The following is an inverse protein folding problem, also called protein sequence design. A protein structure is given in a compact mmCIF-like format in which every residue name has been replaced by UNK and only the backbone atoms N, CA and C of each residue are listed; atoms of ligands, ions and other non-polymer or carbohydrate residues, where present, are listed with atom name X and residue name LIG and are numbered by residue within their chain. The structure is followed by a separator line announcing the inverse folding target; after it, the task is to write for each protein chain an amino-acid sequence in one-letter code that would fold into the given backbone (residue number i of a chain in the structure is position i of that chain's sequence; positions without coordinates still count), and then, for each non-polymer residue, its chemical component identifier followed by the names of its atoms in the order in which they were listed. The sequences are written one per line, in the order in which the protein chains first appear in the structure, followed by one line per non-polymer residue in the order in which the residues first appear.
data_IF_774666851734
#
_entry.id   IF_774666851734
#
_cell.length_a   1.000
_cell.length_b   1.000
_cell.length_c   1.000
_cell.angle_alpha   90.00
_cell.angle_beta   90.00
_cell.angle_gamma   90.00
#
_symmetry.space_group_name_H-M   'P 1'
#
loop_
_entity.id
_entity.type
_entity.pdbx_description
1 polymer ?
#
# COMPACT_ATOMS: atom_id res chain seq x y z
N UNK A 1 -0.42 -15.52 5.82
CA UNK A 1 0.71 -17.08 5.96
C UNK A 1 1.79 -16.78 5.31
N UNK A 2 2.72 -18.03 5.63
CA UNK A 2 3.65 -17.99 4.20
C UNK A 2 3.75 -19.78 3.49
N UNK A 3 4.12 -19.70 2.74
CA UNK A 3 3.22 -21.28 2.07
C UNK A 3 4.27 -22.02 3.15
N UNK A 4 3.61 -23.64 3.05
CA UNK A 4 5.24 -24.42 3.23
C UNK A 4 5.45 -25.20 2.15
N UNK A 5 6.82 -25.95 2.41
CA UNK A 5 7.13 -26.40 1.25
C UNK A 5 6.14 -27.68 1.38
N UNK A 6 6.17 -28.30 -0.15
CA UNK A 6 5.63 -28.66 -0.56
C UNK A 6 3.73 -28.70 -0.29
N UNK A 7 3.13 -27.48 0.01
CA UNK A 7 1.36 -27.17 0.34
C UNK A 7 1.17 -27.14 -0.94
N UNK A 8 0.15 -28.13 -1.41
CA UNK A 8 -0.86 -27.75 -2.32
C UNK A 8 -1.52 -26.71 -2.56
N UNK A 9 -1.56 -25.63 -3.21
CA UNK A 9 -2.20 -24.36 -3.10
C UNK A 9 -2.82 -23.88 -4.76
N UNK A 10 -4.15 -23.79 -4.51
CA UNK A 10 -5.22 -23.73 -5.94
C UNK A 10 -5.65 -21.92 -5.06
N UNK A 11 -5.68 -21.11 -5.99
CA UNK A 11 -6.67 -20.17 -6.12
C UNK A 11 -6.57 -19.59 -7.42
N UNK A 12 -8.31 -18.66 -7.71
CA UNK A 12 -8.56 -18.43 -9.06
C UNK A 12 -7.80 -16.95 -8.63
N UNK A 13 -7.17 -16.67 -9.54
CA UNK A 13 -7.27 -14.51 -10.34
C UNK A 13 -7.79 -14.04 -11.16
N UNK A 14 -8.31 -12.61 -10.52
CA UNK A 14 -9.05 -12.32 -10.99
C UNK A 14 -10.47 -12.87 -11.39
N UNK A 15 -11.23 -13.17 -12.75
CA UNK A 15 -10.94 -12.50 -14.06
C UNK A 15 -10.92 -10.95 -13.82
N UNK A 16 -9.57 -10.58 -14.84
CA UNK A 16 -8.92 -9.06 -15.16
C UNK A 16 -9.43 -9.07 -16.36
N UNK A 17 -10.42 -7.46 -16.80
CA UNK A 17 -11.20 -7.13 -17.38
C UNK A 17 -10.40 -5.73 -18.18
N UNK A 18 -9.86 -5.73 -19.49
CA UNK A 18 -9.20 -4.82 -19.44
C UNK A 18 -9.41 -4.51 -21.18
N UNK A 19 -10.04 -2.93 -20.79
CA UNK A 19 -10.75 -2.16 -21.89
C UNK A 19 -9.94 -1.50 -22.45
N UNK A 20 -10.01 -1.45 -24.17
CA UNK A 20 -8.78 -0.33 -25.11
C UNK A 20 -9.90 0.54 -25.59
N UNK A 21 -9.99 1.81 -25.37
CA UNK A 21 -10.96 2.51 -26.20
C UNK A 21 -10.79 3.75 -27.55
N UNK A 22 -10.74 4.68 -28.40
CA UNK A 22 -9.93 5.19 -29.52
C UNK A 22 -11.28 6.12 -29.59
N UNK A 23 -10.74 7.56 -29.95
CA UNK A 23 -11.50 8.68 -30.72
C UNK A 23 -10.80 9.20 -31.98
N UNK A 24 -11.60 9.84 -32.53
CA UNK A 24 -10.70 10.09 -33.55
C UNK A 24 -10.16 11.83 -33.66
N UNK A 25 -9.24 12.16 -34.32
CA UNK A 25 -8.34 13.38 -33.76
C UNK A 25 -9.63 14.15 -33.46
N UNK A 26 -10.38 14.94 -34.39
CA UNK A 26 -11.56 15.74 -34.40
C UNK A 26 -12.36 15.72 -32.91
N UNK A 27 -12.25 14.35 -32.15
CA UNK A 27 -12.65 14.54 -30.80
C UNK A 27 -11.94 14.59 -29.77
N UNK A 28 -12.70 15.28 -28.49
CA UNK A 28 -12.21 15.61 -26.74
C UNK A 28 -11.67 14.32 -25.93
N UNK A 29 -10.57 13.90 -25.70
CA UNK A 29 -10.14 13.42 -24.85
C UNK A 29 -11.22 13.18 -23.77
N UNK A 30 -11.96 14.19 -23.33
CA UNK A 30 -12.92 13.77 -22.09
C UNK A 30 -13.84 12.66 -22.77
N UNK A 31 -14.13 12.24 -23.78
CA UNK A 31 -15.16 11.07 -24.38
C UNK A 31 -14.82 9.80 -24.29
N UNK A 32 -13.05 9.59 -23.77
CA UNK A 32 -12.52 8.85 -23.80
C UNK A 32 -12.99 8.20 -22.29
N UNK A 33 -13.10 9.30 -21.32
CA UNK A 33 -13.45 8.91 -19.97
C UNK A 33 -14.55 8.07 -19.85
N UNK A 34 -15.77 9.15 -20.37
CA UNK A 34 -16.90 8.79 -20.41
C UNK A 34 -17.50 7.84 -20.79
N UNK A 35 -16.78 7.03 -21.79
CA UNK A 35 -17.07 5.52 -22.45
C UNK A 35 -16.54 4.60 -21.53
N UNK A 36 -15.29 5.07 -21.15
CA UNK A 36 -14.47 4.00 -20.04
C UNK A 36 -14.98 4.02 -18.55
N UNK A 37 -15.61 4.43 -18.30
CA UNK A 37 -17.28 4.69 -17.08
C UNK A 37 -18.32 4.49 -17.49
N UNK A 38 -19.05 4.32 -18.43
CA UNK A 38 -19.57 3.00 -18.91
C UNK A 38 -19.58 2.27 -19.10
N UNK A 39 -18.54 1.63 -19.64
CA UNK A 39 -18.46 0.66 -19.65
C UNK A 39 -18.00 0.01 -18.42
N UNK A 40 -17.11 0.43 -17.70
CA UNK A 40 -16.61 -0.24 -16.29
C UNK A 40 -18.37 -0.27 -15.09
N UNK A 41 -18.84 0.53 -15.32
CA UNK A 41 -20.73 0.24 -15.07
C UNK A 41 -21.07 -1.17 -15.01
N UNK A 42 -20.94 -1.28 -16.78
CA UNK A 42 -21.59 -2.81 -17.49
C UNK A 42 -20.92 -3.79 -16.81
N UNK A 43 -19.29 -3.48 -17.03
CA UNK A 43 -18.95 -5.07 -16.21
C UNK A 43 -18.83 -5.00 -14.61
N UNK A 44 -18.81 -4.43 -14.12
CA UNK A 44 -19.25 -4.18 -12.52
C UNK A 44 -20.59 -4.93 -12.27
N UNK A 45 -21.78 -4.66 -13.12
CA UNK A 45 -22.93 -5.26 -12.63
C UNK A 45 -23.04 -6.94 -13.43
N UNK A 46 -22.29 -7.00 -14.52
CA UNK A 46 -21.93 -8.45 -15.14
C UNK A 46 -20.90 -9.47 -14.53
N UNK A 47 -20.34 -8.84 -12.95
CA UNK A 47 -19.66 -9.48 -12.16
C UNK A 47 -21.00 -9.97 -11.13
N UNK A 48 -20.24 -11.20 -11.33
CA UNK A 48 -19.79 -12.53 -11.67
C UNK A 48 -19.85 -12.96 -12.86
N UNK A 49 -18.77 -13.00 -13.37
CA UNK A 49 -18.89 -13.79 -15.56
C UNK A 49 -18.99 -14.57 -15.38
N UNK A 50 -19.94 -15.08 -15.99
CA UNK A 50 -20.63 -16.45 -16.57
C UNK A 50 -19.53 -17.56 -17.53
N UNK A 51 -18.89 -16.97 -18.60
CA UNK A 51 -17.52 -17.39 -19.78
C UNK A 51 -16.59 -18.09 -19.12
N UNK A 52 -16.08 -18.02 -17.74
CA UNK A 52 -14.97 -19.08 -17.15
C UNK A 52 -15.34 -20.28 -17.45
N UNK A 53 -14.50 -21.15 -17.83
CA UNK A 53 -15.45 -22.60 -17.55
C UNK A 53 -14.53 -23.64 -16.81
N UNK A 54 -13.76 -22.92 -15.73
CA UNK A 54 -12.62 -23.77 -15.17
C UNK A 54 -13.70 -23.93 -13.71
N UNK A 55 -13.70 -25.27 -13.57
CA UNK A 55 -14.63 -25.66 -12.27
C UNK A 55 -14.04 -24.89 -11.34
N UNK A 56 -12.90 -24.35 -10.65
CA UNK A 56 -12.16 -23.40 -9.69
C UNK A 56 -12.70 -22.24 -9.34
N UNK A 57 -13.17 -21.58 -10.90
CA UNK A 57 -14.56 -20.65 -10.70
C UNK A 57 -15.44 -20.79 -10.34
N UNK A 58 -16.02 -20.60 -9.50
CA UNK A 58 -17.26 -20.75 -8.40
C UNK A 58 -18.50 -19.22 -9.34
N UNK A 59 -19.39 -20.07 -10.14
CA UNK A 59 -20.17 -18.67 -10.97
C UNK A 59 -21.06 -18.60 -10.13
N UNK A 60 -22.09 -17.41 -10.33
CA UNK A 60 -22.54 -16.74 -9.25
C UNK A 60 -23.37 -16.88 -8.79
N UNK A 61 -24.20 -18.22 -9.54
CA UNK A 61 -25.49 -19.13 -8.42
C UNK A 61 -24.47 -20.17 -7.37
N UNK A 62 -23.56 -20.38 -7.72
CA UNK A 62 -22.57 -20.92 -5.57
C UNK A 62 -22.11 -20.19 -5.30
N UNK A 63 -22.08 -18.83 -5.06
CA UNK A 63 -21.70 -18.06 -4.03
C UNK A 63 -22.67 -17.52 -3.67
N UNK A 64 -22.73 -17.13 -2.18
CA UNK A 64 -23.29 -16.80 -1.19
C UNK A 64 -23.46 -14.93 -1.32
N UNK A 65 -23.86 -14.71 -0.18
CA UNK A 65 -24.29 -13.14 0.47
C UNK A 65 -24.17 -13.14 2.07
N UNK A 66 -23.46 -12.07 2.11
CA UNK A 66 -23.72 -12.09 3.69
C UNK A 66 -24.25 -10.62 3.89
N UNK A 67 -24.83 -10.63 4.49
CA UNK A 67 -26.00 -9.02 5.23
C UNK A 67 -25.88 -8.69 6.37
N UNK A 68 -25.22 -7.60 6.94
CA UNK A 68 -25.38 -7.30 8.41
C UNK A 68 -25.74 -5.81 8.36
N UNK A 69 -25.93 -5.79 9.87
CA UNK A 69 -25.63 -3.81 10.23
C UNK A 69 -23.95 -4.21 10.84
N UNK A 70 -23.21 -2.78 11.42
CA UNK A 70 -22.37 -3.19 12.01
C UNK A 70 -22.59 -1.90 13.26
N UNK A 71 -22.40 -1.89 14.06
CA UNK A 71 -22.20 -0.93 15.40
C UNK A 71 -20.52 -0.51 15.91
N UNK A 72 -20.59 0.30 16.60
CA UNK A 72 -19.73 0.24 17.57
C UNK A 72 -20.31 0.16 18.45
N UNK A 73 -20.24 -0.04 20.17
CA UNK A 73 -20.32 0.28 21.66
C UNK A 73 -19.09 0.83 22.76
N UNK A 74 -18.68 2.23 22.33
CA UNK A 74 -17.82 1.99 23.38
C UNK A 74 -18.17 2.61 24.48
N UNK A 75 -17.56 2.05 25.83
CA UNK A 75 -18.62 2.98 27.06
C UNK A 75 -18.01 4.18 27.35
N UNK A 76 -16.96 4.63 26.83
CA UNK A 76 -16.12 6.01 27.05
C UNK A 76 -16.57 7.11 25.98
N UNK A 77 -17.42 7.05 24.95
CA UNK A 77 -17.98 7.47 24.11
C UNK A 77 -19.32 7.71 24.40
N UNK A 78 -19.92 8.67 24.21
CA UNK A 78 -21.02 9.13 24.69
C UNK A 78 -22.19 8.26 25.73
N UNK A 79 -21.46 8.03 26.46
CA UNK A 79 -21.86 6.87 27.54
C UNK A 79 -22.23 5.67 27.59
N UNK A 80 -21.48 5.27 26.63
CA UNK A 80 -21.95 3.50 25.97
C UNK A 80 -22.71 3.63 25.34
N UNK A 81 -23.46 4.19 24.64
CA UNK A 81 -24.77 3.93 23.76
C UNK A 81 -23.95 3.64 22.37
N UNK A 82 -24.65 3.14 21.80
CA UNK A 82 -24.75 2.22 20.74
C UNK A 82 -24.52 3.33 19.18
N UNK A 83 -23.32 3.06 18.51
CA UNK A 83 -22.97 3.95 17.23
C UNK A 83 -23.17 3.12 15.72
N UNK A 84 -23.90 3.59 14.99
CA UNK A 84 -23.49 3.04 13.98
C UNK A 84 -22.13 2.81 12.81
N UNK A 85 -21.97 1.87 12.74
CA UNK A 85 -20.66 1.85 11.67
C UNK A 85 -21.00 2.50 10.08
N UNK A 86 -21.48 4.11 10.12
CA UNK A 86 -21.50 4.78 8.50
C UNK A 86 -20.08 4.63 8.16
N UNK A 87 -19.95 4.31 6.71
CA UNK A 87 -18.95 4.57 5.92
C UNK A 87 -17.53 3.14 6.44
N UNK A 88 -18.44 2.13 7.96
CA UNK A 88 -17.57 0.78 7.94
C UNK A 88 -17.02 0.38 6.74
N UNK A 89 -15.85 0.16 6.53
CA UNK A 89 -15.33 -1.17 5.96
C UNK A 89 -15.39 -2.53 6.33
N UNK A 90 -16.24 -3.17 6.05
CA UNK A 90 -16.39 -4.86 6.44
C UNK A 90 -15.96 -5.61 5.48
N UNK A 91 -15.36 -6.87 5.78
CA UNK A 91 -14.80 -7.70 5.09
C UNK A 91 -14.88 -9.07 5.80
N UNK A 92 -14.79 -10.16 4.70
CA UNK A 92 -13.87 -11.67 5.31
C UNK A 92 -13.21 -11.59 4.42
N UNK A 93 -12.29 -12.32 5.37
CA UNK A 93 -10.67 -13.15 4.96
C UNK A 93 -10.77 -14.67 6.19
N UNK A 94 -9.99 -15.01 5.85
CA UNK A 94 -9.63 -16.65 6.09
C UNK A 94 -9.74 -16.32 7.64
N UNK A 95 -10.52 -17.58 8.55
CA UNK A 95 -10.10 -17.08 10.08
C UNK A 95 -8.43 -17.59 10.28
N UNK A 96 -7.96 -16.03 11.37
CA UNK A 96 -6.61 -16.13 11.48
C UNK A 96 -6.45 -14.67 12.62
N UNK A 97 -5.77 -15.07 13.69
CA UNK A 97 -5.50 -13.73 14.51
C UNK A 97 -6.32 -12.45 13.95
N UNK A 98 -6.46 -11.40 15.24
CA UNK A 98 -7.25 -10.19 14.63
C UNK A 98 -6.15 -9.38 14.01
N UNK A 99 -6.49 -8.50 12.53
CA UNK A 99 -5.29 -7.98 11.61
C UNK A 99 -4.67 -8.41 10.88
N UNK A 100 -5.21 -9.99 11.15
CA UNK A 100 -3.98 -10.77 10.34
C UNK A 100 -4.58 -10.67 8.59
N UNK A 101 -5.54 -10.21 8.31
CA UNK A 101 -6.33 -9.97 7.32
C UNK A 101 -5.72 -8.79 6.09
N UNK A 102 -4.59 -7.99 6.78
CA UNK A 102 -4.14 -7.37 5.80
C UNK A 102 -2.73 -7.88 5.68
N UNK A 103 -1.94 -9.14 5.85
CA UNK A 103 -1.48 -9.53 5.87
C UNK A 103 -1.63 -11.05 4.85
N UNK A 104 -2.96 -11.35 4.53
CA UNK A 104 -3.47 -12.79 4.13
C UNK A 104 -3.42 -13.09 2.68
N UNK A 105 -2.80 -13.54 2.23
CA UNK A 105 -2.79 -13.81 0.67
C UNK A 105 -2.84 -14.82 0.23
N UNK A 106 -2.95 -16.03 1.27
CA UNK A 106 -3.87 -17.50 0.50
C UNK A 106 -5.56 -17.66 0.47
N UNK A 107 -5.99 -17.22 1.41
CA UNK A 107 -7.57 -16.89 1.19
C UNK A 107 -8.10 -16.05 0.09
N UNK A 108 -9.60 -15.99 -0.15
CA UNK A 108 -10.12 -14.89 -0.82
C UNK A 108 -10.30 -13.62 0.71
N UNK A 109 -10.32 -12.66 -0.32
CA UNK A 109 -10.83 -11.67 0.80
C UNK A 109 -12.44 -10.65 -0.01
N UNK A 110 -13.10 -10.86 0.47
CA UNK A 110 -13.64 -10.10 0.71
C UNK A 110 -14.66 -8.59 1.10
N UNK A 111 -14.67 -7.80 1.03
CA UNK A 111 -14.78 -6.30 1.62
C UNK A 111 -16.15 -5.07 0.93
N UNK A 112 -16.69 -4.98 1.97
CA UNK A 112 -17.62 -3.89 1.07
C UNK A 112 -17.71 -2.38 2.04
N UNK A 113 -18.03 -1.45 1.92
CA UNK A 113 -18.46 -0.44 2.19
C UNK A 113 -19.67 -0.03 3.24
N UNK A 114 -20.02 -0.34 4.28
CA UNK A 114 -21.07 -0.30 4.73
C UNK A 114 -22.10 1.11 4.39
N UNK A 115 -23.06 1.08 4.43
CA UNK A 115 -24.32 2.19 3.93
C UNK A 115 -24.89 2.94 5.27
N UNK A 116 -25.75 3.73 4.84
CA UNK A 116 -26.39 4.36 6.12
C UNK A 116 -26.70 3.49 6.77
N UNK A 117 -26.65 4.10 8.48
CA UNK A 117 -27.31 3.15 9.84
C UNK A 117 -26.71 2.17 9.79
N UNK A 118 -25.29 2.12 9.09
CA UNK A 118 -24.15 0.77 9.62
C UNK A 118 -24.81 -0.29 8.75
N UNK A 119 -25.57 -0.53 7.51
CA UNK A 119 -26.16 -1.77 7.08
C UNK A 119 -25.02 -1.99 6.06
N UNK A 120 -24.60 -3.49 5.74
CA UNK A 120 -23.84 -3.87 4.71
C UNK A 120 -24.16 -4.84 3.80
N UNK A 121 -23.43 -5.52 2.73
CA UNK A 121 -23.43 -6.36 2.08
C UNK A 121 -22.73 -6.82 1.60
N UNK A 122 -21.93 -7.82 1.57
CA UNK A 122 -21.17 -8.76 0.64
C UNK A 122 -21.50 -9.49 -0.34
N UNK A 123 -21.28 -9.32 -1.28
CA UNK A 123 -21.86 -9.97 -2.62
C UNK A 123 -21.05 -10.88 -2.82
N UNK A 124 -21.53 -12.04 -3.68
CA UNK A 124 -20.56 -12.64 -4.05
C UNK A 124 -19.43 -13.86 -3.54
N UNK A 125 -19.57 -14.26 -2.70
CA UNK A 125 -19.17 -14.85 -1.23
C UNK A 125 -18.85 -15.90 -1.70
N UNK A 126 -17.50 -16.49 -2.46
CA UNK A 126 -17.14 -17.73 -2.18
C UNK A 126 -17.64 -18.83 -0.95
N UNK A 127 -18.31 -19.70 -0.62
CA UNK A 127 -18.62 -20.72 0.45
C UNK A 127 -17.27 -20.65 1.22
N UNK A 128 -16.92 -20.79 2.31
CA UNK A 128 -15.99 -20.92 3.23
C UNK A 128 -16.40 -21.03 4.72
N UNK A 129 -15.19 -20.94 5.64
CA UNK A 129 -15.19 -20.63 6.06
C UNK A 129 -14.26 -19.01 6.84
N UNK A 130 -15.23 -18.39 7.14
CA UNK A 130 -14.52 -16.33 7.30
C UNK A 130 -14.51 -15.93 8.59
N UNK A 131 -13.12 -15.45 9.06
CA UNK A 131 -13.89 -14.09 10.11
C UNK A 131 -14.07 -12.72 9.46
N UNK A 132 -15.08 -11.98 10.55
CA UNK A 132 -15.68 -10.46 10.01
C UNK A 132 -14.97 -10.18 10.28
N UNK A 133 -14.07 -9.10 9.66
CA UNK A 133 -13.02 -7.78 9.98
C UNK A 133 -13.90 -6.34 9.64
N UNK A 134 -13.68 -5.86 10.45
CA UNK A 134 -14.17 -4.22 10.13
C UNK A 134 -13.47 -3.30 11.01
N UNK A 135 -13.58 -1.85 10.01
CA UNK A 135 -13.51 -0.36 11.41
C UNK A 135 -14.03 0.23 10.16
N UNK A 136 -14.28 1.05 11.53
CA UNK A 136 -15.07 2.53 11.09
C UNK A 136 -14.11 3.78 11.22
N UNK A 137 -14.59 4.55 10.20
CA UNK A 137 -13.39 5.89 10.24
C UNK A 137 -13.82 6.94 11.08
N UNK A 138 -12.90 7.76 11.77
CA UNK A 138 -13.15 8.43 13.25
C UNK A 138 -13.92 9.87 12.53
N UNK A 139 -15.02 9.40 11.73
CA UNK A 139 -15.33 10.98 11.70
C UNK A 139 -16.99 10.85 12.43
N UNK A 140 -17.78 12.25 12.42
CA UNK A 140 -19.28 11.58 13.31
C UNK A 140 -20.21 11.17 12.41
N UNK A 141 -20.46 9.92 13.26
CA UNK A 141 -21.90 9.08 12.97
C UNK A 141 -22.72 9.35 13.79
N UNK A 142 -24.31 9.54 13.22
CA UNK A 142 -25.66 9.15 13.70
C UNK A 142 -25.95 7.44 13.78
N UNK A 143 -26.91 7.46 14.98
CA UNK A 143 -26.62 5.90 15.43
C UNK A 143 -28.06 4.86 15.55
N UNK A 144 -27.90 3.79 15.81
CA UNK A 144 -28.80 2.46 16.10
C UNK A 144 -27.88 1.30 16.03
N UNK A 145 -28.45 -0.27 16.05
CA UNK A 145 -28.15 -2.08 16.40
C UNK A 145 -27.30 -2.84 15.33
N UNK A 146 -26.03 -3.32 16.30
CA UNK A 146 -25.36 -4.62 16.37
C UNK A 146 -24.04 -4.74 17.18
N UNK A 147 -23.44 -5.40 18.25
CA UNK A 147 -22.79 -4.59 19.05
C UNK A 147 -20.79 -5.18 18.87
N UNK A 148 -20.13 -3.92 18.62
CA UNK A 148 -18.51 -4.26 18.75
C UNK A 148 -18.09 -3.86 19.94
N UNK A 149 -17.41 -4.28 21.07
CA UNK A 149 -16.94 -4.02 21.93
C UNK A 149 -15.58 -3.53 21.91
N UNK A 150 -14.87 -2.64 21.85
CA UNK A 150 -13.66 -2.28 21.75
C UNK A 150 -12.48 -2.75 23.14
N UNK A 151 -11.37 -3.20 23.08
CA UNK A 151 -10.61 -3.62 24.39
C UNK A 151 -10.13 -2.50 24.58
N UNK A 152 -10.45 -1.51 25.21
CA UNK A 152 -10.09 -0.23 25.77
C UNK A 152 -10.15 -0.65 27.37
N UNK A 153 -9.01 -0.25 28.01
CA UNK A 153 -8.79 -0.13 29.79
C UNK A 153 -9.17 0.95 30.46
N UNK A 154 -8.98 1.80 29.88
CA UNK A 154 -9.68 3.47 30.34
C UNK A 154 -10.26 4.42 29.52
N UNK A 155 -10.41 5.61 29.95
CA UNK A 155 -11.19 6.80 28.47
C UNK A 155 -9.79 7.12 28.08
N UNK A 156 -9.79 7.99 27.21
CA UNK A 156 -8.78 8.59 25.92
C UNK A 156 -8.34 9.93 26.77
N UNK A 157 -7.03 9.80 27.02
CA UNK A 157 -6.50 11.11 27.46
C UNK A 157 -6.03 12.33 26.37
N UNK A 158 -5.85 11.74 25.49
CA UNK A 158 -5.83 12.47 24.36
C UNK A 158 -5.95 11.84 23.61
N UNK A 159 -5.74 12.49 22.09
CA UNK A 159 -6.01 12.17 20.80
C UNK A 159 -5.14 12.75 19.51
N UNK A 160 -4.65 12.29 18.58
CA UNK A 160 -3.79 13.24 17.28
C UNK A 160 -4.18 12.29 16.06
N UNK A 161 -4.70 12.95 15.08
CA UNK A 161 -5.32 12.78 13.92
C UNK A 161 -7.00 12.40 14.02
N UNK A 162 -7.10 11.69 12.98
CA UNK A 162 -8.30 11.30 12.92
C UNK A 162 -7.99 9.64 12.70
N UNK A 163 -8.33 8.38 13.96
CA UNK A 163 -8.49 6.99 13.22
C UNK A 163 -8.90 6.46 12.01
N UNK A 164 -9.15 6.81 10.97
CA UNK A 164 -9.40 6.58 9.48
C UNK A 164 -8.27 6.58 8.77
N UNK A 165 -7.23 5.94 9.35
CA UNK A 165 -6.39 5.05 8.56
C UNK A 165 -5.73 6.30 7.29
N UNK A 166 -6.59 7.40 7.38
CA UNK A 166 -5.61 8.19 6.53
C UNK A 166 -4.44 8.76 7.27
N UNK A 167 -3.87 9.03 6.20
CA UNK A 167 -2.64 10.77 6.75
C UNK A 167 -2.83 11.74 6.10
N UNK A 168 -3.90 12.44 5.65
CA UNK A 168 -4.14 13.43 5.18
C UNK A 168 -4.89 14.51 5.69
N UNK A 169 -5.52 14.13 7.13
CA UNK A 169 -5.30 15.31 8.08
C UNK A 169 -4.06 15.70 8.75
N UNK A 170 -3.10 15.13 8.82
CA UNK A 170 -1.60 15.44 9.13
C UNK A 170 -1.11 16.69 8.54
N UNK A 171 0.16 17.19 8.78
CA UNK A 171 0.95 18.20 7.86
C UNK A 171 1.74 17.31 6.60
N UNK A 172 1.43 17.75 5.61
CA UNK A 172 1.92 17.37 4.45
C UNK A 172 2.81 18.89 3.85
N UNK A 173 4.07 18.84 4.06
CA UNK A 173 5.01 19.78 3.28
C UNK A 173 4.22 20.20 1.67
N UNK A 174 4.75 20.97 1.12
CA UNK A 174 4.91 21.22 -0.48
C UNK A 174 6.34 20.33 -0.77
N UNK A 175 5.79 19.84 -1.91
CA UNK A 175 6.65 19.07 -2.48
C UNK A 175 7.84 19.85 -3.53
N UNK A 176 9.08 18.96 -3.79
CA UNK A 176 10.05 19.61 -4.28
C UNK A 176 9.46 20.12 -6.24
N UNK A 177 9.61 21.33 -6.29
CA UNK A 177 8.93 21.43 -7.56
C UNK A 177 9.13 21.18 -8.95
N UNK A 178 10.92 20.51 -8.69
CA UNK A 178 11.20 19.54 -9.62
C UNK A 178 10.19 18.04 -10.30
N UNK A 179 9.91 17.52 -8.93
CA UNK A 179 9.50 16.54 -8.85
C UNK A 179 8.08 16.70 -8.27
N UNK A 180 7.08 17.43 -8.59
CA UNK A 180 5.89 17.83 -8.49
C UNK A 180 4.96 16.75 -9.38
N UNK A 181 4.09 16.10 -8.81
CA UNK A 181 2.87 15.24 -9.72
C UNK A 181 1.91 16.38 -9.71
N UNK A 182 1.73 17.02 -11.11
CA UNK A 182 0.17 17.46 -11.37
C UNK A 182 -0.84 16.99 -11.24
N UNK A 183 -0.68 15.63 -11.06
CA UNK A 183 -2.06 14.87 -10.90
C UNK A 183 -2.94 15.21 -9.35
N UNK A 184 -1.88 16.05 -8.52
CA UNK A 184 -2.60 16.62 -7.18
C UNK A 184 -2.61 18.13 -6.70
N UNK A 185 -2.26 18.52 -7.73
CA UNK A 185 -1.89 19.83 -7.50
C UNK A 185 -3.53 20.34 -7.31
N UNK A 186 -3.27 21.71 -6.30
CA UNK A 186 -4.99 21.55 -5.71
C UNK A 186 -6.24 21.08 -5.04
N UNK A 187 -5.16 19.53 -4.72
CA UNK A 187 -5.88 18.45 -3.99
C UNK A 187 -5.62 18.07 -2.62
N UNK A 188 -5.58 19.39 -1.38
CA UNK A 188 -5.04 18.93 -0.65
C UNK A 188 -5.01 17.57 0.08
N UNK A 189 -6.05 16.99 0.08
CA UNK A 189 -6.60 15.27 0.52
C UNK A 189 -5.48 14.49 -0.08
N UNK A 190 -5.17 14.80 -0.84
CA UNK A 190 -3.84 14.15 -2.13
C UNK A 190 -2.72 14.67 -2.17
N UNK A 191 -2.22 15.24 -0.97
CA UNK A 191 -1.12 15.73 -0.88
C UNK A 191 0.15 14.95 -0.59
N UNK A 192 -0.26 13.92 0.41
CA UNK A 192 0.86 13.00 1.05
C UNK A 192 1.02 11.98 -0.12
N UNK A 193 0.62 11.97 -1.35
CA UNK A 193 0.72 11.17 -2.41
C UNK A 193 1.99 12.16 -3.51
N UNK A 194 2.32 12.47 -3.16
CA UNK A 194 3.65 13.72 -4.03
C UNK A 194 4.86 12.97 -3.66
N UNK A 195 5.89 12.64 -4.69
CA UNK A 195 6.68 12.33 -5.07
C UNK A 195 7.65 12.92 -3.59
N UNK A 196 8.44 12.03 -3.19
CA UNK A 196 9.65 12.92 -2.56
C UNK A 196 9.41 13.22 -1.12
N UNK A 197 8.57 14.03 -0.75
CA UNK A 197 7.76 13.94 0.62
C UNK A 197 8.61 13.65 1.72
N UNK A 198 9.04 12.38 1.88
CA UNK A 198 9.61 11.99 3.25
C UNK A 198 11.13 12.42 3.23
N UNK A 199 11.54 13.05 2.02
CA UNK A 199 13.27 14.10 2.24
C UNK A 199 12.95 15.52 2.98
N UNK A 200 11.74 15.84 2.78
CA UNK A 200 11.25 17.16 3.28
C UNK A 200 11.14 17.24 5.01
N UNK A 201 11.35 16.21 5.10
CA UNK A 201 11.28 16.15 6.74
C UNK A 201 12.92 16.54 7.30
N UNK A 202 13.52 15.50 6.50
CA UNK A 202 15.20 16.45 7.05
C UNK A 202 15.44 17.84 6.96
N UNK A 203 14.68 18.11 5.79
CA UNK A 203 15.09 19.43 5.71
C UNK A 203 14.85 20.66 6.73
N UNK A 204 13.21 20.38 7.03
CA UNK A 204 12.38 20.87 8.21
C UNK A 204 12.89 20.74 9.53
N UNK A 205 13.11 19.24 9.41
CA UNK A 205 13.84 18.93 11.23
C UNK A 205 15.16 18.94 11.19
N UNK A 206 16.13 19.88 10.63
CA UNK A 206 17.75 19.23 10.23
C UNK A 206 18.46 18.98 11.48
N UNK A 207 18.06 19.59 12.43
CA UNK A 207 19.12 19.75 13.81
C UNK A 207 18.26 18.54 15.27
N UNK A 208 17.53 18.55 15.03
CA UNK A 208 16.33 17.87 16.05
C UNK A 208 14.75 17.29 15.32
N UNK A 209 14.39 16.55 16.58
CA UNK A 209 13.27 15.36 15.78
C UNK A 209 11.74 16.83 16.23
N UNK A 210 10.85 16.50 15.44
CA UNK A 210 9.39 17.12 15.69
C UNK A 210 9.21 17.10 17.15
N UNK A 211 8.93 18.15 17.78
CA UNK A 211 8.64 17.82 19.23
C UNK A 211 6.65 18.21 19.34
N UNK A 212 5.92 17.63 19.79
CA UNK A 212 4.22 17.74 19.65
C UNK A 212 4.11 17.67 21.03
N UNK A 213 3.61 18.97 21.29
CA UNK A 213 2.96 19.66 22.84
C UNK A 213 1.93 19.47 22.94
N UNK A 214 0.96 18.13 23.93
CA UNK A 214 -0.40 17.83 23.72
C UNK A 214 -1.15 19.14 24.22
N UNK A 215 -2.45 19.53 23.33
CA UNK A 215 -3.15 20.27 24.09
C UNK A 215 -2.77 21.75 23.54
N UNK A 216 -1.36 22.06 22.87
CA UNK A 216 -1.11 23.44 22.21
C UNK A 216 -0.66 22.82 20.56
N UNK A 217 -0.19 22.04 20.41
CA UNK A 217 0.09 21.79 18.81
C UNK A 217 -0.88 21.05 18.13
N UNK A 218 -0.75 21.85 16.85
CA UNK A 218 -2.05 21.16 15.89
C UNK A 218 -1.78 20.26 15.03
N UNK A 219 -2.36 19.07 14.41
CA UNK A 219 -1.89 18.23 13.93
C UNK A 219 -2.29 18.36 12.40
N UNK A 220 -2.39 19.34 12.28
CA UNK A 220 -2.95 19.44 10.84
C UNK A 220 -1.48 19.98 10.40
N UNK A 221 -0.70 20.87 11.14
CA UNK A 221 0.55 21.52 10.80
C UNK A 221 1.61 21.46 11.60
N UNK A 222 1.62 20.82 12.26
CA UNK A 222 2.88 20.60 13.74
C UNK A 222 3.20 19.28 13.81
N UNK A 223 1.89 18.08 12.79
CA UNK A 223 2.34 15.99 12.93
C UNK A 223 3.05 16.38 11.63
N UNK A 224 3.77 16.49 11.22
CA UNK A 224 4.40 15.34 9.89
C UNK A 224 3.78 14.16 9.55
N UNK A 225 3.12 14.18 7.98
CA UNK A 225 2.30 12.87 8.11
C UNK A 225 2.88 11.52 7.93
N UNK A 226 4.85 11.60 8.10
CA UNK A 226 5.66 10.57 7.84
C UNK A 226 6.58 10.55 8.63
N UNK A 227 6.86 10.05 9.62
CA UNK A 227 8.14 10.09 10.61
C UNK A 227 9.26 8.94 9.95
N UNK A 228 10.05 9.63 9.74
CA UNK A 228 11.28 8.99 8.92
C UNK A 228 12.90 9.11 9.23
N UNK A 229 13.62 8.45 9.05
CA UNK A 229 14.96 8.56 9.78
C UNK A 229 15.56 9.75 8.95
N UNK A 230 16.48 10.86 9.79
CA UNK A 230 17.44 11.52 9.00
C UNK A 230 18.35 10.83 8.76
N UNK A 231 19.02 11.45 7.10
CA UNK A 231 20.83 10.70 6.82
C UNK A 231 21.28 11.28 7.32
N UNK A 232 22.57 10.36 7.90
CA UNK A 232 23.82 11.82 8.92
C UNK A 232 24.81 12.64 7.09
N UNK A 233 24.37 11.90 6.22
CA UNK A 233 25.25 12.59 5.05
C UNK A 233 24.48 13.75 5.22
N UNK A 234 23.60 14.28 5.11
CA UNK A 234 22.99 15.78 4.77
C UNK A 234 23.69 16.28 5.98
N UNK A 235 24.34 16.60 6.56
CA UNK A 235 24.49 17.45 7.92
C UNK A 235 26.08 18.05 7.01
N UNK A 236 27.07 17.28 6.52
CA UNK A 236 27.96 17.32 5.69
C UNK A 236 28.54 17.91 4.01
N UNK A 237 26.91 18.27 3.62
CA UNK A 237 26.92 18.69 2.25
C UNK A 237 26.11 19.82 2.46
N UNK A 238 26.72 21.29 2.98
CA UNK A 238 26.13 22.31 2.12
C UNK A 238 25.58 22.12 0.67
N UNK A 239 24.10 22.11 0.78
CA UNK A 239 23.53 22.54 -0.45
C UNK A 239 24.43 23.50 -1.44
N UNK A 240 24.84 22.92 -2.47
CA UNK A 240 25.60 24.00 -3.25
C UNK A 240 24.44 24.42 -4.00
N UNK A 241 24.42 26.24 -4.25
CA UNK A 241 23.53 27.25 -4.30
C UNK A 241 23.22 26.70 -6.03
N UNK A 242 22.37 27.02 -6.21
CA UNK A 242 21.41 26.55 -8.16
C UNK A 242 22.68 26.90 -9.12
N UNK A 243 23.34 27.57 -9.05
CA UNK A 243 24.54 27.36 -9.82
C UNK A 243 25.54 26.41 -10.15
N UNK A 244 25.68 25.33 -9.49
CA UNK A 244 26.68 24.47 -9.44
C UNK A 244 25.98 22.95 -9.13
N UNK A 245 24.79 22.92 -9.74
CA UNK A 245 24.34 22.02 -10.23
C UNK A 245 25.24 21.59 -11.60
N UNK A 246 25.80 20.44 -11.99
CA UNK A 246 26.49 20.60 -13.28
C UNK A 246 25.11 20.18 -14.17
N UNK A 247 24.11 20.94 -14.87
CA UNK A 247 23.51 20.34 -16.29
C UNK A 247 24.18 19.40 -16.90
N UNK A 248 24.46 18.40 -16.45
CA UNK A 248 24.69 17.14 -17.09
C UNK A 248 23.42 16.00 -18.23
N UNK A 249 22.67 16.98 -19.11
CA UNK A 249 21.96 16.03 -19.36
C UNK A 249 22.65 14.35 -19.79
N UNK A 250 22.03 13.86 -18.97
CA UNK A 250 22.27 12.05 -19.04
C UNK A 250 22.18 11.41 -20.51
N UNK A 251 22.59 11.43 -21.17
CA UNK A 251 22.67 10.98 -22.70
C UNK A 251 22.69 9.78 -22.58
N UNK A 252 22.08 8.83 -23.35
CA UNK A 252 22.25 7.43 -23.53
C UNK A 252 23.51 6.92 -23.44
N UNK A 253 24.18 7.45 -24.36
CA UNK A 253 25.57 7.09 -24.42
C UNK A 253 26.57 6.93 -23.16
N UNK A 254 26.07 7.59 -22.28
CA UNK A 254 26.66 7.37 -20.64
C UNK A 254 26.17 6.66 -20.18
N UNK A 255 24.73 5.97 -20.30
CA UNK A 255 23.85 4.73 -20.11
C UNK A 255 24.70 3.44 -20.68
N UNK A 256 25.29 3.36 -21.62
CA UNK A 256 25.75 2.24 -22.83
C UNK A 256 27.29 2.35 -22.30
N UNK A 257 28.10 3.20 -21.63
CA UNK A 257 29.45 3.33 -21.05
C UNK A 257 29.40 3.21 -19.64
N UNK A 258 28.57 3.06 -18.71
CA UNK A 258 28.23 2.89 -17.42
C UNK A 258 27.65 1.02 -17.31
N UNK A 259 27.22 0.73 -18.87
CA UNK A 259 26.66 -0.89 -18.82
C UNK A 259 27.80 -1.28 -18.86
N UNK A 260 28.66 -1.08 -19.98
CA UNK A 260 29.81 -1.32 -20.33
C UNK A 260 30.98 -1.89 -19.25
N UNK A 261 31.50 -1.21 -18.60
CA UNK A 261 32.14 -0.72 -17.16
C UNK A 261 31.59 -1.87 -16.45
N UNK A 262 29.88 -2.21 -16.01
CA UNK A 262 29.77 -2.66 -15.09
C UNK A 262 29.68 -4.29 -15.54
N UNK A 263 29.74 -4.63 -17.08
CA UNK A 263 29.72 -5.90 -17.86
C UNK A 263 31.72 -6.10 -17.84
N UNK A 264 32.77 -5.23 -17.89
CA UNK A 264 33.69 -5.66 -17.77
C UNK A 264 34.16 -5.69 -16.12
N UNK A 265 33.84 -5.36 -15.29
CA UNK A 265 33.58 -5.70 -14.23
C UNK A 265 33.64 -7.03 -13.44
N UNK A 266 31.98 -7.29 -14.20
CA UNK A 266 31.66 -8.67 -13.75
C UNK A 266 32.41 -9.40 -14.50
N UNK A 267 32.92 -9.15 -15.82
CA UNK A 267 33.84 -10.34 -16.29
C UNK A 267 35.52 -10.67 -15.76
N UNK A 268 35.84 -9.52 -15.01
CA UNK A 268 36.82 -9.33 -14.32
C UNK A 268 36.53 -10.02 -12.99
N UNK A 269 35.47 -9.92 -12.43
CA UNK A 269 35.12 -11.18 -10.71
C UNK A 269 34.73 -12.07 -11.17
N UNK A 270 34.37 -12.71 -12.30
CA UNK A 270 34.51 -13.82 -12.81
C UNK A 270 35.65 -14.80 -13.30
N UNK A 271 36.58 -13.45 -14.06
CA UNK A 271 38.04 -14.29 -13.89
C UNK A 271 38.84 -14.78 -12.44
N UNK A 272 38.74 -13.79 -11.62
CA UNK A 272 39.25 -13.56 -10.72
C UNK A 272 38.50 -15.04 -9.75
N UNK A 273 37.35 -15.20 -9.74
CA UNK A 273 36.58 -16.07 -9.15
C UNK A 273 37.51 -17.30 -9.98
N UNK A 274 37.64 -17.65 -11.09
CA UNK A 274 38.44 -18.74 -12.09
C UNK A 274 39.68 -19.22 -11.84
N UNK A 275 40.29 -18.16 -11.65
CA UNK A 275 42.06 -17.80 -11.31
C UNK A 275 41.94 -18.51 -9.40
N UNK A 276 40.88 -18.14 -8.80
CA UNK A 276 41.05 -18.92 -7.11
C UNK A 276 40.48 -20.03 -7.30
N UNK A 277 39.63 -20.94 -7.81
CA UNK A 277 39.33 -21.84 -8.07
C UNK A 277 40.29 -22.90 -8.89
N UNK A 278 41.11 -22.44 -9.54
CA UNK A 278 42.50 -23.11 -10.12
C UNK A 278 43.17 -23.03 -9.26
N UNK A 279 43.43 -22.44 -8.66
CA UNK A 279 44.52 -22.42 -7.17
C UNK A 279 44.05 -23.25 -6.18
N UNK A 280 42.84 -23.13 -5.94
CA UNK A 280 42.29 -24.27 -4.79
C UNK A 280 42.69 -26.22 -5.55
N UNK A 281 42.17 -25.70 -6.86
CA UNK A 281 42.88 -27.61 -7.30
C UNK A 281 43.95 -27.86 -7.44
N UNK A 282 45.09 -26.99 -7.44
CA UNK A 282 46.66 -26.92 -7.49
C UNK A 282 47.02 -27.31 -6.10
N UNK A 283 46.03 -26.88 -5.10
CA UNK A 283 46.77 -27.05 -3.64
C UNK A 283 46.26 -28.03 -3.31
N UNK A 284 44.70 -28.94 -3.85
CA UNK A 284 44.59 -30.28 -3.40
C UNK A 284 45.13 -31.21 -3.99
N UNK A 285 45.84 -30.79 -5.37
CA UNK A 285 46.50 -31.66 -6.08
C UNK A 285 48.22 -32.28 -5.50
N UNK A 286 48.75 -30.72 -5.30
CA UNK A 286 49.93 -31.04 -4.21
C UNK A 286 49.69 -31.41 -2.96
N UNK A 287 48.43 -31.31 -2.55
CA UNK A 287 48.32 -31.96 -0.92
C UNK A 287 47.98 -33.58 -0.91
N UNK A 288 47.35 -34.08 -2.26
CA UNK A 288 47.09 -35.36 -2.63
C UNK A 288 48.81 -35.69 -2.96
N UNK A 289 49.54 -35.30 -3.25
CA UNK A 289 50.80 -36.00 -4.01
C UNK A 289 51.65 -36.20 -2.69
N UNK A 290 51.83 -34.88 -1.82
CA UNK A 290 52.49 -35.23 -0.29
C UNK A 290 52.00 -36.32 0.88
N UNK A 291 50.60 -37.09 0.37
CA UNK A 291 50.30 -38.23 1.26
C UNK A 291 50.33 -39.49 0.68
N UNK A 292 51.51 -39.43 -0.54
CA UNK A 292 51.63 -41.09 -1.07
C UNK A 292 52.92 -40.91 -1.06
N UNK A 293 54.00 -40.18 -0.56
CA UNK A 293 55.34 -40.08 -0.73
C UNK A 293 55.30 -39.92 0.82
#
# INVERSE_FOLDING_TARGET
MAFQEGEPFKKVYGPVFVYLNSVSSDHHSQALWSDAEQKLSEETKSWPYDFPKSDDFLRGNKRGRVEGRLLVQDRHIKRGRFLYGVKAYVGLALPEDAGSWQRQSKGYQFWTESENLGHFTIENVVPGGYNLYAWVPGSVIQLGSLIFNPPRNGPTLWEIGIPDRSASEFYVPEPCPSLMNRLYIGKPTHNFRQYGLWQRYSELYPNQDLVYAVGVSNYSKDWFYAHVTRTEIDARRKVPSEESMPRKLWTLEEEEEEEEEEEEEEEEKKKKKKKKKKKKKKKKKKKKKKRKT
#
